data_IF_860286850446
#
_entry.id   IF_860286850446
#
_cell.length_a   1.000
_cell.length_b   1.000
_cell.length_c   1.000
_cell.angle_alpha   90.00
_cell.angle_beta   90.00
_cell.angle_gamma   90.00
#
_symmetry.space_group_name_H-M   'P 1'
#
loop_
_entity.id
_entity.type
_entity.pdbx_description
1 polymer ?
#
# COMPACT_ATOMS: atom_id res chain seq x y z
N UNK A 1 -16.67 47.62 -0.60
CA UNK A 1 -16.14 46.17 0.05
C UNK A 1 -14.81 46.28 -0.42
N UNK A 2 -13.98 46.31 0.25
CA UNK A 2 -12.62 46.00 -0.10
C UNK A 2 -12.19 44.91 -0.16
N UNK A 3 -11.82 44.67 -1.64
CA UNK A 3 -11.52 43.48 -2.13
C UNK A 3 -9.82 43.14 -1.49
N UNK A 4 -10.03 42.58 0.12
CA UNK A 4 -8.82 41.78 0.22
C UNK A 4 -8.29 40.81 -0.70
N UNK A 5 -6.71 41.19 -1.27
CA UNK A 5 -6.14 40.72 -2.24
C UNK A 5 -5.44 39.44 -2.04
N UNK A 6 -5.79 38.52 -1.35
CA UNK A 6 -5.13 37.22 -0.50
C UNK A 6 -6.11 36.17 -0.79
N UNK A 7 -7.18 36.21 -1.10
CA UNK A 7 -8.26 35.36 -1.66
C UNK A 7 -8.65 33.98 -0.95
N UNK A 8 -8.36 34.44 0.58
CA UNK A 8 -8.73 33.84 1.51
C UNK A 8 -10.20 33.40 1.75
N UNK A 9 -10.74 32.11 2.31
CA UNK A 9 -11.72 31.85 2.28
C UNK A 9 -12.22 31.82 3.71
N UNK A 10 -13.20 32.66 4.49
CA UNK A 10 -13.31 32.57 5.79
C UNK A 10 -14.15 31.60 6.31
N UNK A 11 -14.79 30.47 5.46
CA UNK A 11 -15.51 29.58 6.13
C UNK A 11 -14.67 28.52 5.09
N UNK A 12 -14.03 27.40 5.65
CA UNK A 12 -13.05 26.39 4.78
C UNK A 12 -14.16 25.17 4.82
N UNK A 13 -14.09 24.65 3.55
CA UNK A 13 -15.29 23.94 3.52
C UNK A 13 -15.10 22.75 4.14
N UNK A 14 -14.13 22.24 5.46
CA UNK A 14 -14.49 21.47 6.21
C UNK A 14 -15.62 22.00 7.80
N UNK A 15 -15.35 23.29 7.54
CA UNK A 15 -16.05 23.90 8.66
C UNK A 15 -17.32 23.27 9.24
N UNK A 16 -18.39 22.53 8.67
CA UNK A 16 -19.56 22.05 8.91
C UNK A 16 -19.11 20.72 9.00
N UNK A 17 -18.03 20.11 8.56
CA UNK A 17 -17.78 18.53 8.83
C UNK A 17 -17.84 17.64 10.42
N UNK A 18 -18.95 17.18 10.93
CA UNK A 18 -18.58 17.10 12.14
C UNK A 18 -17.30 16.15 12.76
N UNK A 19 -16.77 15.82 12.10
CA UNK A 19 -15.87 14.62 12.36
C UNK A 19 -14.54 14.38 11.57
N UNK A 20 -14.09 15.79 10.97
CA UNK A 20 -13.22 16.44 10.32
C UNK A 20 -12.41 17.04 11.31
N UNK A 21 -11.32 16.30 11.98
CA UNK A 21 -10.55 17.25 12.26
C UNK A 21 -9.15 17.21 11.43
N UNK A 22 -8.97 18.60 10.95
CA UNK A 22 -8.09 19.05 10.31
C UNK A 22 -6.08 18.61 10.45
N UNK A 23 -6.07 18.50 11.35
CA UNK A 23 -4.56 18.42 11.83
C UNK A 23 -4.26 16.48 12.09
N UNK A 24 -5.01 15.78 11.57
CA UNK A 24 -5.16 14.75 11.00
C UNK A 24 -5.23 14.31 9.52
N UNK A 25 -5.39 14.99 8.90
CA UNK A 25 -5.05 15.32 7.43
C UNK A 25 -3.79 15.40 7.13
N UNK A 26 -3.09 16.08 8.04
CA UNK A 26 -1.41 16.19 7.42
C UNK A 26 -1.04 15.09 7.78
N UNK A 27 -0.77 14.37 7.43
CA UNK A 27 0.28 13.03 7.47
C UNK A 27 1.44 13.33 7.03
N UNK A 28 2.78 12.30 7.78
CA UNK A 28 3.79 12.27 7.61
C UNK A 28 4.19 12.00 6.41
N UNK A 29 5.72 12.20 6.48
CA UNK A 29 5.63 12.44 4.97
C UNK A 29 7.65 11.88 4.51
N UNK A 30 8.06 10.28 4.29
CA UNK A 30 9.02 10.10 4.76
C UNK A 30 9.98 10.89 3.17
N UNK A 31 9.76 11.30 1.88
CA UNK A 31 10.46 11.88 1.10
C UNK A 31 10.40 13.16 1.52
N UNK A 32 9.37 13.90 1.52
CA UNK A 32 9.61 15.19 1.72
C UNK A 32 9.99 15.80 3.26
N UNK A 33 9.56 15.22 4.30
CA UNK A 33 9.98 15.42 5.55
C UNK A 33 11.29 14.58 5.93
N UNK A 34 11.11 13.54 6.07
CA UNK A 34 12.91 13.04 6.66
C UNK A 34 13.68 13.07 5.62
N UNK A 35 13.69 12.71 4.18
CA UNK A 35 14.61 12.69 2.85
C UNK A 35 15.07 13.72 3.01
N UNK A 36 14.34 14.54 2.04
CA UNK A 36 14.28 16.13 1.65
C UNK A 36 14.20 17.55 2.82
N UNK A 37 14.02 16.96 4.02
CA UNK A 37 13.69 17.76 5.27
C UNK A 37 14.89 17.28 5.68
N UNK A 38 15.02 16.65 6.64
CA UNK A 38 16.04 16.28 7.78
C UNK A 38 17.11 15.55 7.78
N UNK A 39 17.62 14.04 6.73
CA UNK A 39 18.71 13.83 6.18
C UNK A 39 19.29 14.89 5.52
N UNK A 40 18.45 15.46 4.12
CA UNK A 40 19.30 17.00 3.64
C UNK A 40 19.98 17.94 5.32
N UNK A 41 19.14 18.74 6.34
CA UNK A 41 20.12 19.15 6.93
C UNK A 41 21.14 18.06 7.43
N UNK A 42 21.09 17.18 8.60
CA UNK A 42 21.65 16.53 8.64
C UNK A 42 23.28 16.64 8.17
N UNK A 43 22.91 16.23 6.12
CA UNK A 43 23.97 16.03 5.39
C UNK A 43 25.30 17.65 5.44
N UNK A 44 23.89 18.25 5.40
CA UNK A 44 24.73 19.78 5.22
C UNK A 44 25.40 20.09 6.78
N UNK A 45 24.98 19.79 7.74
CA UNK A 45 25.83 19.81 8.98
C UNK A 45 27.25 19.41 9.19
N UNK A 46 26.80 18.12 8.37
CA UNK A 46 28.00 16.67 8.41
C UNK A 46 29.32 17.73 7.11
N UNK A 47 28.40 18.28 6.36
CA UNK A 47 29.82 18.70 4.93
C UNK A 47 30.42 20.51 6.16
N UNK A 48 29.28 20.70 6.78
CA UNK A 48 30.27 21.87 7.84
C UNK A 48 31.10 21.68 8.84
N UNK A 49 30.96 20.52 9.36
CA UNK A 49 31.60 19.62 10.85
C UNK A 49 32.87 19.47 9.78
N UNK A 50 33.05 18.46 8.62
CA UNK A 50 33.92 17.86 8.26
C UNK A 50 34.51 18.57 7.23
N UNK A 51 34.34 19.77 6.74
CA UNK A 51 34.19 20.36 5.39
C UNK A 51 33.95 19.76 4.38
N UNK A 52 33.37 19.61 3.14
CA UNK A 52 32.92 19.04 1.93
C UNK A 52 33.87 18.42 0.94
N UNK A 53 34.83 18.99 1.43
CA UNK A 53 36.41 18.24 0.38
C UNK A 53 36.02 16.75 1.19
N UNK A 54 36.55 16.89 2.74
CA UNK A 54 36.52 15.51 3.38
C UNK A 54 35.58 14.85 3.12
N UNK A 55 34.55 14.73 3.71
CA UNK A 55 33.32 14.10 3.42
C UNK A 55 33.40 13.32 1.71
N UNK A 56 33.75 14.08 0.89
CA UNK A 56 33.41 13.88 -0.57
C UNK A 56 34.98 12.39 -0.68
N UNK A 57 36.02 13.27 -0.19
CA UNK A 57 37.04 12.19 0.15
C UNK A 57 36.55 10.73 0.79
N UNK A 58 36.15 10.95 1.89
CA UNK A 58 35.89 9.38 2.44
C UNK A 58 34.17 9.16 1.91
N UNK A 59 33.22 9.72 1.33
CA UNK A 59 32.70 9.10 0.65
C UNK A 59 33.42 7.99 -1.13
N UNK A 60 34.25 8.77 -1.37
CA UNK A 60 34.99 8.25 -2.74
C UNK A 60 35.66 7.04 -2.33
N UNK A 61 36.56 6.72 -1.05
CA UNK A 61 37.14 5.65 -0.16
C UNK A 61 36.28 4.70 -0.03
N UNK A 62 34.77 4.73 -0.47
CA UNK A 62 34.00 3.39 0.16
C UNK A 62 34.24 2.53 -0.71
N UNK A 63 34.26 0.70 -0.32
CA UNK A 63 34.06 -0.05 -1.27
C UNK A 63 32.91 -0.26 -1.80
N UNK A 64 33.03 -0.55 -3.31
CA UNK A 64 31.09 -0.52 -3.96
C UNK A 64 30.80 -2.11 -3.35
N UNK A 65 29.56 -1.68 -3.21
CA UNK A 65 28.48 -2.64 -1.98
C UNK A 65 27.46 -3.07 -2.80
N UNK A 66 26.65 -4.25 -2.88
CA UNK A 66 25.70 -4.37 -3.23
C UNK A 66 23.99 -3.40 -2.81
N UNK A 67 23.40 -3.11 -3.76
CA UNK A 67 22.26 -2.08 -3.10
C UNK A 67 22.85 -0.75 -2.72
N UNK A 68 24.00 -0.46 -2.95
CA UNK A 68 24.16 1.13 -2.79
C UNK A 68 25.02 1.65 -3.86
N UNK A 69 24.78 3.06 -4.09
CA UNK A 69 24.91 3.66 -5.30
C UNK A 69 26.42 4.67 -4.68
N UNK A 70 27.27 4.41 -5.88
CA UNK A 70 28.59 4.90 -5.87
C UNK A 70 28.77 6.12 -5.83
N UNK A 71 28.92 7.26 -5.17
CA UNK A 71 29.52 8.73 -5.59
C UNK A 71 30.61 8.86 -5.62
N UNK A 72 30.94 8.32 -7.58
CA UNK A 72 32.72 8.56 -7.72
C UNK A 72 33.25 10.16 -7.12
N UNK A 73 32.42 10.84 -7.23
CA UNK A 73 33.06 12.42 -7.26
C UNK A 73 32.20 12.96 -6.40
N UNK A 74 32.03 12.20 -5.17
CA UNK A 74 31.05 12.69 -3.74
C UNK A 74 29.88 13.19 -3.73
N UNK A 75 29.78 14.05 -3.44
CA UNK A 75 27.95 14.52 -3.38
C UNK A 75 27.99 16.04 -3.73
N UNK A 76 28.83 17.09 -3.10
CA UNK A 76 28.92 18.44 -2.85
C UNK A 76 28.47 19.29 -4.09
N UNK A 77 28.66 18.24 -5.21
CA UNK A 77 28.93 18.86 -6.68
C UNK A 77 27.35 18.25 -7.42
N UNK A 78 26.56 17.42 -6.58
CA UNK A 78 25.42 17.32 -7.09
C UNK A 78 24.25 18.49 -7.27
N UNK A 79 23.65 18.41 -8.21
CA UNK A 79 22.59 19.71 -8.25
C UNK A 79 21.59 18.80 -8.81
N UNK A 80 20.20 19.49 -8.18
CA UNK A 80 18.88 18.68 -8.75
C UNK A 80 18.90 16.95 -7.96
N UNK A 81 19.08 17.39 -6.40
CA UNK A 81 19.38 15.36 -6.22
C UNK A 81 17.72 15.02 -5.87
N UNK A 82 17.81 13.69 -6.54
CA UNK A 82 16.35 12.93 -6.73
C UNK A 82 16.17 12.48 -4.77
N UNK A 83 15.10 11.64 -5.11
CA UNK A 83 14.91 11.32 -3.80
C UNK A 83 15.67 10.19 -3.82
N UNK A 84 15.80 9.20 -4.81
CA UNK A 84 16.96 7.99 -4.75
C UNK A 84 17.88 8.13 -4.64
N UNK A 85 18.63 8.93 -4.78
CA UNK A 85 19.78 9.83 -4.44
C UNK A 85 19.98 9.70 -3.16
N UNK A 86 19.37 10.43 -2.67
CA UNK A 86 18.78 11.06 -0.80
C UNK A 86 19.00 9.73 -0.28
N UNK A 87 18.01 8.93 -0.48
CA UNK A 87 18.43 7.65 -0.26
C UNK A 87 19.74 6.97 0.37
N UNK A 88 19.91 6.76 -0.98
CA UNK A 88 21.25 6.47 -1.09
C UNK A 88 22.32 7.26 -0.34
N UNK A 89 22.38 8.12 0.10
CA UNK A 89 23.09 9.37 0.49
C UNK A 89 22.83 8.82 2.70
N UNK A 90 21.52 8.66 2.70
CA UNK A 90 21.39 7.76 3.86
C UNK A 90 22.14 6.66 4.55
N UNK A 91 22.39 5.70 3.13
CA UNK A 91 22.85 4.61 3.61
C UNK A 91 24.23 4.62 3.70
N UNK A 92 25.23 5.13 3.10
CA UNK A 92 26.22 5.79 3.77
C UNK A 92 26.77 6.62 4.48
N UNK A 93 26.05 7.80 4.46
CA UNK A 93 26.51 8.94 6.02
C UNK A 93 27.00 8.08 7.12
N UNK A 94 26.67 7.63 7.67
CA UNK A 94 27.34 6.78 8.87
C UNK A 94 28.57 6.07 9.18
N UNK A 95 28.38 5.68 7.87
CA UNK A 95 30.19 5.09 7.75
C UNK A 95 31.35 6.05 7.40
N UNK A 96 30.76 7.03 6.49
CA UNK A 96 31.41 8.36 6.47
C UNK A 96 32.16 9.12 7.53
N UNK A 97 31.19 8.84 8.85
CA UNK A 97 31.71 10.05 9.83
C UNK A 97 32.19 9.18 10.89
N UNK A 98 32.40 7.59 10.85
CA UNK A 98 33.04 6.80 11.53
C UNK A 98 34.56 7.26 11.63
N UNK A 99 34.83 7.40 12.50
CA UNK A 99 36.37 7.28 12.80
C UNK A 99 37.02 8.81 12.15
N UNK A 100 36.16 9.65 12.56
CA UNK A 100 36.23 10.83 11.88
C UNK A 100 36.79 11.91 13.24
N UNK A 101 37.77 12.35 13.62
CA UNK A 101 38.62 13.18 14.59
C UNK A 101 37.65 14.42 14.82
N UNK A 102 37.00 15.02 13.77
CA UNK A 102 36.61 16.38 13.83
C UNK A 102 35.04 16.48 14.26
N UNK A 103 34.61 15.09 14.50
CA UNK A 103 33.08 14.91 14.50
C UNK A 103 32.68 14.12 15.87
N UNK A 104 32.00 15.51 16.44
CA UNK A 104 31.77 14.58 18.33
C UNK A 104 30.95 13.01 18.31
N UNK A 105 31.39 12.79 19.07
CA UNK A 105 31.14 11.40 18.98
C UNK A 105 29.25 11.76 19.54
N UNK A 106 28.95 12.55 20.12
CA UNK A 106 27.54 12.95 20.20
C UNK A 106 26.71 13.29 19.14
N UNK A 107 27.69 13.93 18.59
CA UNK A 107 26.46 14.74 17.23
C UNK A 107 26.87 12.95 16.39
N UNK A 108 27.63 12.46 16.13
CA UNK A 108 27.63 11.01 15.57
C UNK A 108 26.77 10.13 16.09
N UNK A 109 26.84 10.18 17.38
CA UNK A 109 25.43 9.34 17.76
C UNK A 109 23.60 9.77 17.42
N UNK A 110 24.06 10.94 17.51
CA UNK A 110 22.51 11.68 17.39
C UNK A 110 21.85 11.58 15.78
N UNK A 111 23.53 11.28 14.71
CA UNK A 111 23.07 11.18 13.09
C UNK A 111 22.61 9.79 13.14
N UNK A 112 23.39 8.40 13.92
CA UNK A 112 22.58 7.12 13.58
C UNK A 112 21.17 7.43 14.48
N UNK A 113 20.74 8.19 15.28
CA UNK A 113 19.48 7.99 15.85
C UNK A 113 18.26 8.10 14.32
N UNK A 114 18.76 9.16 14.35
CA UNK A 114 18.23 9.73 13.01
C UNK A 114 17.92 8.99 12.07
N UNK A 115 19.16 7.99 11.82
CA UNK A 115 18.88 7.42 10.30
C UNK A 115 17.89 6.14 11.16
N UNK A 116 18.36 5.33 12.32
CA UNK A 116 17.79 4.44 12.62
C UNK A 116 15.97 4.83 12.52
N UNK A 117 16.03 5.69 13.04
CA UNK A 117 14.38 6.78 13.16
C UNK A 117 13.75 6.17 11.76
N UNK A 118 14.50 7.03 10.66
CA UNK A 118 14.29 7.02 9.12
C UNK A 118 13.79 5.71 8.87
N UNK A 119 14.97 4.57 8.88
CA UNK A 119 14.56 3.28 8.57
C UNK A 119 13.44 2.21 9.35
N UNK A 120 13.46 3.01 10.17
CA UNK A 120 11.97 2.28 11.04
C UNK A 120 10.63 2.39 10.91
N UNK A 121 10.92 3.98 10.72
CA UNK A 121 9.54 4.99 9.71
C UNK A 121 9.04 4.03 8.52
N UNK A 122 9.61 3.65 7.71
CA UNK A 122 9.86 2.99 6.34
C UNK A 122 9.33 1.20 6.52
N UNK A 123 8.87 0.96 8.21
CA UNK A 123 8.03 -0.49 7.70
C UNK A 123 7.48 -0.76 7.53
N UNK A 124 7.37 -1.55 6.75
CA UNK A 124 5.49 -2.30 6.37
C UNK A 124 4.53 -2.52 7.13
N UNK A 125 5.37 -3.16 8.24
CA UNK A 125 4.41 -3.49 9.20
C UNK A 125 5.37 -2.92 10.41
N UNK A 126 4.11 -2.45 11.74
CA UNK A 126 4.78 -1.84 12.78
C UNK A 126 3.68 -2.79 14.04
N UNK A 127 4.70 -3.13 15.17
CA UNK A 127 4.03 -3.69 16.51
C UNK A 127 4.64 -2.31 17.09
N UNK A 128 4.00 -3.03 18.95
CA UNK A 128 4.46 -2.05 19.89
C UNK A 128 5.71 -1.97 19.78
N UNK A 129 6.69 -2.62 19.81
CA UNK A 129 8.34 -2.76 19.69
C UNK A 129 8.60 -1.90 19.24
N UNK A 130 8.65 -2.21 17.93
CA UNK A 130 9.11 -1.25 16.61
C UNK A 130 8.84 0.13 16.74
N UNK A 131 7.25 0.16 17.35
CA UNK A 131 7.24 2.19 17.78
C UNK A 131 7.62 1.96 19.07
N UNK A 132 8.48 1.31 19.68
CA UNK A 132 9.26 1.86 21.07
C UNK A 132 10.47 1.97 20.24
N UNK A 133 11.11 1.39 19.79
CA UNK A 133 12.12 1.24 18.95
C UNK A 133 12.62 2.99 18.24
N UNK A 134 11.18 3.45 17.68
CA UNK A 134 11.51 4.76 17.02
C UNK A 134 11.40 5.73 17.96
N UNK A 135 10.61 6.18 19.16
CA UNK A 135 10.32 6.47 20.09
C UNK A 135 11.76 6.76 21.14
N UNK A 136 12.25 5.31 20.78
CA UNK A 136 13.88 5.66 21.66
C UNK A 136 15.07 6.19 20.63
N UNK A 137 14.80 5.96 19.24
CA UNK A 137 15.75 7.04 18.42
C UNK A 137 15.21 8.01 18.41
N UNK A 138 14.59 8.80 18.82
CA UNK A 138 13.52 10.15 19.04
C UNK A 138 14.33 10.50 20.44
N UNK A 139 14.17 10.04 21.36
CA UNK A 139 15.06 10.07 23.12
C UNK A 139 16.36 10.34 22.60
N UNK A 140 17.67 9.01 21.86
CA UNK A 140 18.59 9.52 21.64
C UNK A 140 18.89 10.84 21.10
N UNK A 141 18.12 11.06 19.52
CA UNK A 141 18.49 12.39 19.33
C UNK A 141 18.55 13.55 19.92
N UNK A 142 17.12 13.77 20.60
CA UNK A 142 16.87 15.05 21.63
C UNK A 142 18.21 14.97 22.66
N UNK A 143 18.41 13.42 23.15
CA UNK A 143 19.81 14.00 24.02
C UNK A 143 21.11 14.55 23.81
N UNK A 144 21.02 14.27 22.59
CA UNK A 144 22.56 14.58 21.91
C UNK A 144 22.65 15.28 20.76
N UNK A 145 21.19 15.98 19.80
CA UNK A 145 21.24 17.40 19.42
C UNK A 145 21.81 17.97 19.29
N UNK A 146 21.75 19.04 21.00
CA UNK A 146 22.87 19.51 21.48
C UNK A 146 24.24 19.90 20.57
N UNK A 147 24.82 18.93 20.50
CA UNK A 147 25.98 18.77 20.42
C UNK A 147 26.69 19.54 18.38
N UNK A 148 25.53 19.54 17.92
CA UNK A 148 25.30 20.88 16.67
C UNK A 148 25.33 21.98 16.71
N UNK A 149 24.58 22.28 17.72
CA UNK A 149 25.05 23.76 18.35
C UNK A 149 26.28 23.78 18.94
N UNK A 150 26.62 23.51 19.87
CA UNK A 150 28.19 23.14 20.67
C UNK A 150 29.46 23.22 18.94
N UNK A 151 28.93 22.70 18.02
CA UNK A 151 29.96 22.54 16.84
C UNK A 151 29.71 24.07 16.03
N UNK A 152 29.10 24.97 16.64
CA UNK A 152 28.61 26.17 16.11
C UNK A 152 28.00 26.16 14.40
N UNK A 153 27.27 24.76 13.85
CA UNK A 153 26.77 24.31 12.64
C UNK A 153 25.44 24.77 12.75
N UNK A 154 24.67 25.53 13.92
CA UNK A 154 23.47 25.89 13.71
C UNK A 154 23.74 26.71 14.89
N UNK A 155 22.38 27.62 15.15
CA UNK A 155 22.21 28.66 16.72
C UNK A 155 21.39 27.85 17.32
N UNK A 156 20.10 27.26 16.45
CA UNK A 156 18.88 26.48 17.34
C UNK A 156 18.92 24.87 16.64
N UNK A 157 17.59 24.49 16.96
CA UNK A 157 17.17 23.26 16.47
C UNK A 157 16.00 23.01 16.06
N UNK A 158 15.24 24.80 15.87
CA UNK A 158 13.68 24.94 16.08
C UNK A 158 13.53 24.68 14.39
N UNK A 159 13.89 23.65 13.97
CA UNK A 159 13.10 23.35 12.35
C UNK A 159 11.86 22.56 12.12
N UNK A 160 10.52 22.92 12.01
CA UNK A 160 9.30 21.96 11.68
C UNK A 160 9.85 21.11 11.26
N UNK A 161 10.42 20.66 10.37
CA UNK A 161 10.87 19.13 9.70
C UNK A 161 11.50 18.15 10.72
N UNK A 162 12.38 18.71 11.85
CA UNK A 162 12.45 17.42 12.95
C UNK A 162 11.46 17.74 14.02
N UNK A 163 10.82 18.57 13.95
CA UNK A 163 9.43 18.77 15.10
C UNK A 163 8.52 17.77 14.56
N UNK A 164 8.60 17.30 13.44
CA UNK A 164 6.95 16.65 12.64
C UNK A 164 7.80 15.23 13.31
N UNK A 165 8.73 14.92 13.40
CA UNK A 165 9.48 13.69 13.83
C UNK A 165 8.73 12.98 15.19
N UNK A 166 7.91 14.02 15.57
CA UNK A 166 7.38 13.46 17.01
C UNK A 166 6.28 13.17 16.88
N UNK A 167 5.74 13.47 15.64
CA UNK A 167 3.97 12.52 15.47
C UNK A 167 4.26 11.74 14.44
N UNK A 168 5.27 10.93 13.87
CA UNK A 168 5.33 9.71 13.51
C UNK A 168 4.27 8.93 14.16
N UNK A 169 4.73 8.36 15.21
CA UNK A 169 4.23 7.36 16.33
C UNK A 169 2.85 7.38 16.05
N UNK A 170 2.09 8.32 16.36
CA UNK A 170 0.94 8.50 16.39
C UNK A 170 0.18 8.80 14.89
N UNK A 171 0.85 9.06 14.16
CA UNK A 171 0.31 9.05 12.92
C UNK A 171 0.40 7.64 12.57
N UNK A 172 1.34 6.60 12.48
CA UNK A 172 1.33 5.06 12.47
C UNK A 172 0.39 4.26 13.10
N UNK A 173 0.12 4.78 14.48
CA UNK A 173 -1.02 3.91 14.93
C UNK A 173 -2.63 4.44 14.68
N UNK A 174 -2.73 5.49 13.88
CA UNK A 174 -4.17 6.23 13.47
C UNK A 174 -4.34 6.02 12.29
N UNK A 175 -3.14 5.86 11.04
CA UNK A 175 -3.59 5.57 9.64
C UNK A 175 -2.65 3.86 9.28
N UNK A 176 -2.10 3.74 9.91
CA UNK A 176 -1.14 2.52 9.54
C UNK A 176 0.44 2.75 9.23
N UNK A 177 1.26 2.11 8.79
CA UNK A 177 2.13 2.05 8.16
C UNK A 177 2.41 3.60 7.24
N UNK A 178 3.79 3.84 7.12
CA UNK A 178 4.07 5.38 5.82
C UNK A 178 3.72 5.12 4.80
N UNK A 179 3.65 3.37 4.33
CA UNK A 179 3.65 3.68 2.57
C UNK A 179 1.92 3.75 2.53
N UNK A 180 1.08 3.68 3.26
CA UNK A 180 -0.67 3.65 2.68
C UNK A 180 -0.99 5.50 2.56
N UNK A 181 0.24 6.41 2.84
CA UNK A 181 0.12 7.77 2.59
C UNK A 181 0.77 8.47 2.34
N UNK A 182 2.22 7.88 2.06
CA UNK A 182 3.00 8.48 1.54
C UNK A 182 3.09 9.04 -0.50
N UNK A 183 3.60 10.66 -0.37
CA UNK A 183 3.97 11.42 -1.38
C UNK A 183 4.39 10.69 -2.76
N UNK A 184 4.94 9.79 -2.14
CA UNK A 184 5.87 9.13 -3.82
C UNK A 184 4.50 8.27 -4.60
N UNK A 185 3.52 8.03 -3.95
CA UNK A 185 2.48 7.15 -4.87
C UNK A 185 1.84 8.28 -5.45
N UNK A 186 1.32 9.35 -5.34
CA UNK A 186 0.95 10.36 -6.22
C UNK A 186 1.95 11.30 -7.31
N UNK A 187 3.29 10.87 -6.78
CA UNK A 187 4.31 11.79 -7.54
C UNK A 187 4.54 10.92 -9.05
N UNK A 188 4.17 9.35 -8.84
CA UNK A 188 4.30 8.90 -9.99
C UNK A 188 3.12 8.98 -10.60
N UNK A 189 1.67 8.54 -9.78
CA UNK A 189 0.78 9.30 -10.74
C UNK A 189 0.77 10.52 -11.33
N UNK A 190 1.44 11.63 -11.26
CA UNK A 190 1.58 12.82 -11.58
C UNK A 190 2.18 12.95 -12.98
N UNK A 191 3.24 11.90 -13.23
CA UNK A 191 3.55 11.22 -14.42
C UNK A 191 2.73 10.97 -15.68
N UNK A 192 2.11 9.85 -15.24
CA UNK A 192 0.70 9.64 -16.06
C UNK A 192 -0.11 10.35 -16.35
N UNK A 193 -0.53 11.46 -15.40
CA UNK A 193 -2.05 12.01 -15.47
C UNK A 193 -1.39 13.70 -15.61
N UNK A 194 -0.20 13.83 -15.58
CA UNK A 194 0.62 15.40 -16.05
C UNK A 194 1.20 15.11 -16.61
N UNK A 195 2.08 14.98 -16.57
CA UNK A 195 3.60 14.91 -17.68
C UNK A 195 3.30 14.68 -18.69
N UNK A 196 2.95 13.48 -19.06
CA UNK A 196 2.34 12.83 -20.63
C UNK A 196 1.40 13.48 -21.03
N UNK A 197 -0.08 14.00 -20.40
CA UNK A 197 -1.36 14.72 -21.12
C UNK A 197 -0.47 16.26 -21.32
N UNK A 198 0.42 16.89 -20.74
CA UNK A 198 1.04 17.96 -21.08
C UNK A 198 1.50 17.86 -22.07
N UNK A 199 2.94 16.75 -21.88
CA UNK A 199 3.65 16.48 -23.28
C UNK A 199 3.16 16.60 -24.72
N UNK A 200 1.96 15.57 -24.60
CA UNK A 200 0.76 15.28 -25.96
C UNK A 200 0.41 16.53 -26.28
N UNK A 201 -0.30 18.15 -25.23
CA UNK A 201 -0.74 18.99 -26.05
C UNK A 201 -0.02 19.83 -26.97
N UNK A 202 -0.82 20.87 -27.19
CA UNK A 202 0.47 21.50 -27.82
C UNK A 202 0.73 22.88 -27.08
N UNK A 203 -0.04 22.89 -25.67
CA UNK A 203 0.64 23.77 -24.24
C UNK A 203 -0.05 25.21 -23.99
N UNK A 204 -1.30 25.42 -25.18
CA UNK A 204 -2.22 26.70 -25.54
C UNK A 204 -3.52 26.22 -25.11
N UNK A 205 -4.14 26.31 -23.46
CA UNK A 205 -5.10 26.23 -22.77
C UNK A 205 -5.09 24.43 -22.65
N UNK A 206 -4.09 24.24 -22.13
CA UNK A 206 -3.75 22.96 -21.95
C UNK A 206 -4.42 21.75 -21.15
N UNK A 207 -5.25 22.65 -20.54
CA UNK A 207 -6.08 21.82 -19.16
C UNK A 207 -7.09 20.37 -20.21
N UNK A 208 -8.08 21.56 -20.90
CA UNK A 208 -9.29 20.59 -21.39
C UNK A 208 -8.46 19.64 -22.60
N UNK A 209 -6.98 19.73 -22.96
CA UNK A 209 -6.40 19.02 -23.92
C UNK A 209 -5.73 17.74 -23.10
N UNK A 210 -5.34 18.51 -21.91
CA UNK A 210 -4.62 17.41 -20.85
C UNK A 210 -5.99 16.10 -20.49
N UNK A 211 -6.85 16.90 -20.17
CA UNK A 211 -7.87 15.76 -19.61
C UNK A 211 -8.70 15.03 -20.81
N UNK A 212 -8.82 15.76 -21.95
CA UNK A 212 -9.64 14.86 -22.91
C UNK A 212 -8.22 13.85 -23.36
N UNK A 213 -6.81 13.60 -23.13
CA UNK A 213 -6.11 12.86 -23.83
C UNK A 213 -5.88 11.77 -22.69
N UNK A 214 -6.31 11.86 -21.05
CA UNK A 214 -6.40 10.71 -20.21
C UNK A 214 -7.85 10.28 -20.54
N UNK A 215 -8.84 11.28 -20.62
CA UNK A 215 -10.69 10.44 -21.08
C UNK A 215 -9.85 9.38 -22.25
N UNK A 216 -8.97 9.19 -23.53
CA UNK A 216 -8.74 8.55 -24.63
C UNK A 216 -7.61 7.32 -23.69
N UNK A 217 -6.89 7.78 -23.17
CA UNK A 217 -6.21 6.45 -22.72
C UNK A 217 -7.29 5.78 -21.58
N UNK A 218 -7.38 5.84 -20.68
CA UNK A 218 -8.85 5.21 -20.06
C UNK A 218 -9.69 4.58 -20.78
N UNK A 219 -10.42 4.54 -22.09
CA UNK A 219 -11.20 4.25 -22.66
C UNK A 219 -9.91 3.25 -23.87
N UNK A 220 -8.97 3.35 -24.18
CA UNK A 220 -8.03 2.47 -24.55
C UNK A 220 -7.78 1.23 -23.69
N UNK A 221 -7.35 1.81 -22.25
CA UNK A 221 -6.86 0.87 -21.56
C UNK A 221 -8.09 -0.26 -21.21
N UNK A 222 -9.39 0.27 -20.64
CA UNK A 222 -10.69 -0.47 -21.03
C UNK A 222 -10.99 -1.17 -22.26
N UNK A 223 -10.96 -1.04 -23.33
CA UNK A 223 -10.51 -1.72 -24.33
C UNK A 223 -9.80 -2.39 -24.62
N UNK A 224 -8.43 -2.43 -24.00
CA UNK A 224 -7.64 -3.43 -24.45
C UNK A 224 -8.19 -4.67 -23.15
N UNK A 225 -8.34 -4.41 -21.98
CA UNK A 225 -8.87 -5.33 -21.01
C UNK A 225 -10.40 -6.18 -21.48
N UNK A 226 -11.07 -5.87 -22.68
CA UNK A 226 -12.59 -6.05 -22.71
C UNK A 226 -11.69 -7.54 -23.77
N UNK A 227 -10.95 -6.76 -24.66
CA UNK A 227 -10.26 -7.41 -25.53
C UNK A 227 -9.44 -8.60 -25.20
N UNK A 228 -8.49 -8.83 -24.04
CA UNK A 228 -7.69 -9.07 -23.61
C UNK A 228 -8.65 -10.86 -22.75
N UNK A 229 -9.33 -10.25 -22.42
CA UNK A 229 -11.09 -11.14 -22.00
C UNK A 229 -11.29 -12.02 -22.71
N UNK A 230 -12.32 -11.30 -23.58
CA UNK A 230 -12.35 -11.87 -24.88
C UNK A 230 -11.54 -13.23 -25.88
N UNK A 231 -10.11 -12.73 -25.84
CA UNK A 231 -9.43 -13.78 -26.41
C UNK A 231 -8.99 -14.99 -25.61
N UNK A 232 -9.11 -14.91 -24.36
CA UNK A 232 -8.61 -15.52 -22.66
C UNK A 232 -10.23 -16.68 -23.35
N UNK A 233 -11.26 -15.56 -23.33
CA UNK A 233 -12.34 -17.26 -23.55
C UNK A 233 -12.61 -17.92 -24.46
N UNK A 234 -11.78 -16.94 -25.79
CA UNK A 234 -12.07 -17.99 -27.85
C UNK A 234 -10.73 -18.80 -26.99
N UNK A 235 -9.53 -18.97 -26.23
CA UNK A 235 -8.62 -19.77 -26.08
C UNK A 235 -9.50 -20.71 -25.20
N UNK A 236 -10.16 -20.45 -24.57
CA UNK A 236 -10.43 -21.57 -23.69
C UNK A 236 -11.81 -22.53 -24.30
N UNK A 237 -12.07 -21.89 -24.86
CA UNK A 237 -13.54 -22.48 -25.69
C UNK A 237 -12.91 -23.18 -27.16
N UNK A 238 -11.46 -23.06 -27.33
CA UNK A 238 -10.43 -23.90 -28.62
C UNK A 238 -10.29 -25.19 -27.65
N UNK A 239 -9.76 -25.01 -26.90
CA UNK A 239 -8.73 -25.79 -26.05
C UNK A 239 -9.93 -27.10 -25.76
N UNK A 240 -11.34 -26.44 -25.33
CA UNK A 240 -12.26 -27.26 -24.93
C UNK A 240 -12.87 -28.16 -26.23
N UNK A 241 -12.61 -27.83 -27.15
CA UNK A 241 -13.29 -28.39 -28.85
C UNK A 241 -12.13 -29.12 -29.24
N UNK A 242 -11.42 -28.86 -29.09
CA UNK A 242 -10.06 -29.75 -29.95
C UNK A 242 -9.37 -31.23 -29.04
N UNK A 243 -9.88 -31.20 -27.64
CA UNK A 243 -10.04 -33.05 -27.06
C UNK A 243 -10.67 -33.95 -28.04
N UNK A 244 -10.24 -34.79 -28.56
CA UNK A 244 -11.03 -36.53 -29.25
C UNK A 244 -11.56 -36.78 -28.47
N UNK A 245 -13.43 -36.82 -29.03
CA UNK A 245 -14.41 -37.72 -28.65
C UNK A 245 -13.93 -38.85 -29.02
N UNK A 246 -13.55 -39.41 -27.48
CA UNK A 246 -13.91 -41.38 -27.95
C UNK A 246 -15.39 -41.50 -27.45
N UNK A 247 -15.81 -42.38 -27.75
CA UNK A 247 -17.66 -42.86 -27.75
C UNK A 247 -17.99 -43.17 -26.59
N UNK A 248 -19.26 -43.00 -25.98
CA UNK A 248 -19.72 -42.85 -25.06
C UNK A 248 -19.67 -43.90 -23.72
N UNK A 249 -18.66 -43.43 -22.55
CA UNK A 249 -19.35 -44.42 -21.57
C UNK A 249 -20.01 -43.15 -20.47
N UNK A 250 -21.19 -42.84 -20.10
CA UNK A 250 -21.93 -41.67 -19.29
C UNK A 250 -20.58 -41.37 -18.16
N UNK A 251 -20.66 -39.78 -18.24
CA UNK A 251 -19.80 -38.97 -17.63
C UNK A 251 -20.66 -37.68 -17.18
N UNK A 252 -21.03 -37.19 -16.36
CA UNK A 252 -21.71 -35.33 -16.76
C UNK A 252 -20.46 -35.05 -16.94
N UNK A 253 -20.83 -33.57 -17.52
CA UNK A 253 -20.34 -32.44 -18.01
C UNK A 253 -19.56 -31.99 -16.41
N UNK A 254 -18.15 -31.16 -17.05
CA UNK A 254 -18.08 -30.92 -15.22
C UNK A 254 -17.79 -29.61 -15.39
N UNK A 255 -18.50 -29.30 -14.34
CA UNK A 255 -19.06 -27.99 -13.46
C UNK A 255 -17.93 -28.16 -12.50
N UNK A 256 -17.47 -26.82 -12.33
CA UNK A 256 -16.86 -27.22 -11.18
C UNK A 256 -17.62 -27.27 -10.05
N UNK A 257 -17.18 -28.42 -9.48
CA UNK A 257 -18.27 -29.70 -8.37
C UNK A 257 -17.39 -28.63 -6.83
N UNK A 258 -18.33 -28.12 -6.14
CA UNK A 258 -17.82 -27.45 -4.69
C UNK A 258 -18.49 -28.64 -4.02
N UNK A 259 -17.93 -29.52 -3.70
CA UNK A 259 -17.95 -30.84 -2.49
C UNK A 259 -18.31 -30.18 -1.06
N UNK A 260 -19.69 -29.89 -0.80
CA UNK A 260 -19.44 -30.08 0.70
C UNK A 260 -19.53 -31.25 1.65
N UNK A 261 -18.95 -31.17 2.73
CA UNK A 261 -19.13 -32.32 3.46
C UNK A 261 -20.34 -32.90 3.93
N UNK A 262 -20.15 -34.05 4.11
CA UNK A 262 -21.72 -35.05 4.14
C UNK A 262 -22.13 -34.47 5.98
N UNK A 263 -21.73 -34.05 6.49
CA UNK A 263 -22.22 -33.33 7.90
C UNK A 263 -22.08 -31.67 7.94
N UNK A 264 -22.39 -30.74 8.04
CA UNK A 264 -22.35 -29.62 7.94
C UNK A 264 -21.90 -29.18 9.31
N UNK A 265 -20.98 -27.78 9.35
CA UNK A 265 -20.51 -27.65 10.48
C UNK A 265 -21.51 -27.36 11.83
N UNK A 266 -22.69 -26.24 11.31
CA UNK A 266 -23.84 -25.57 12.20
C UNK A 266 -25.01 -26.09 11.46
N UNK A 267 -25.64 -27.29 11.81
CA UNK A 267 -26.83 -27.55 10.96
C UNK A 267 -27.99 -26.64 11.29
N UNK A 268 -28.35 -26.41 10.53
CA UNK A 268 -30.36 -25.44 11.21
C UNK A 268 -30.17 -24.06 11.31
N UNK A 269 -29.51 -23.17 11.53
CA UNK A 269 -29.24 -22.44 11.72
C UNK A 269 -30.17 -21.60 11.56
N UNK A 270 -30.54 -20.41 11.81
CA UNK A 270 -31.91 -19.25 11.57
C UNK A 270 -31.16 -18.81 10.95
N UNK A 271 -31.75 -17.95 9.98
CA UNK A 271 -30.78 -16.57 9.50
C UNK A 271 -30.37 -15.39 10.11
N UNK A 272 -31.38 -14.83 11.30
CA UNK A 272 -31.21 -14.04 11.94
C UNK A 272 -30.14 -14.45 12.59
N UNK A 273 -30.00 -15.32 12.68
CA UNK A 273 -28.32 -16.01 14.34
C UNK A 273 -26.98 -15.89 12.85
N UNK A 274 -27.21 -16.18 11.57
CA UNK A 274 -26.50 -15.82 10.20
C UNK A 274 -25.61 -14.79 10.76
N UNK A 275 -27.20 -14.06 10.25
CA UNK A 275 -26.52 -12.62 10.56
C UNK A 275 -26.20 -12.05 11.71
N UNK A 276 -26.37 -12.39 12.89
CA UNK A 276 -25.57 -11.63 14.02
C UNK A 276 -24.20 -12.25 14.12
N UNK A 277 -23.99 -13.76 14.15
CA UNK A 277 -22.83 -14.40 14.34
C UNK A 277 -21.47 -14.19 13.60
N UNK A 278 -22.10 -13.75 11.96
CA UNK A 278 -21.02 -13.52 10.99
C UNK A 278 -21.15 -12.13 10.61
N UNK A 279 -22.18 -11.23 11.24
CA UNK A 279 -21.50 -10.17 10.97
C UNK A 279 -22.35 -9.16 9.87
N UNK A 280 -23.12 -9.72 9.16
CA UNK A 280 -24.36 -9.67 8.04
C UNK A 280 -25.07 -9.50 8.09
N UNK A 281 -25.83 -7.74 8.41
CA UNK A 281 -26.94 -7.28 8.55
C UNK A 281 -27.87 -7.64 7.20
N UNK A 282 -27.20 -7.42 6.01
CA UNK A 282 -28.15 -7.62 4.83
C UNK A 282 -28.31 -9.39 4.29
N UNK A 283 -27.92 -10.13 4.93
CA UNK A 283 -27.59 -11.42 4.39
C UNK A 283 -28.99 -11.69 3.62
N UNK A 284 -29.86 -11.66 4.74
CA UNK A 284 -31.24 -12.14 4.28
C UNK A 284 -31.94 -11.58 2.74
N UNK A 285 -31.34 -10.37 2.46
CA UNK A 285 -31.85 -9.82 1.31
C UNK A 285 -30.97 -9.99 0.45
N UNK A 286 -29.59 -10.05 0.22
CA UNK A 286 -28.53 -10.31 -0.72
C UNK A 286 -29.27 -12.31 -1.22
N UNK A 287 -29.63 -13.10 -0.25
CA UNK A 287 -29.71 -14.05 -0.59
C UNK A 287 -30.75 -14.66 -1.73
N UNK A 288 -31.72 -13.84 -0.82
CA UNK A 288 -33.53 -13.45 -2.26
C UNK A 288 -32.69 -12.69 -3.29
N UNK A 289 -32.10 -12.20 -3.13
CA UNK A 289 -31.06 -11.51 -4.97
C UNK A 289 -30.51 -12.38 -5.67
N UNK A 290 -29.92 -13.64 -4.61
CA UNK A 290 -29.09 -14.62 -5.58
C UNK A 290 -29.27 -15.74 -6.53
N UNK A 291 -30.98 -16.21 -5.20
CA UNK A 291 -31.42 -16.50 -5.82
C UNK A 291 -32.27 -16.93 -6.89
N UNK A 292 -32.98 -15.15 -6.96
CA UNK A 292 -33.52 -14.58 -8.08
C UNK A 292 -32.39 -15.04 -9.35
N UNK A 293 -31.21 -14.58 -9.50
CA UNK A 293 -30.42 -14.20 -9.89
C UNK A 293 -30.12 -15.78 -10.68
N UNK A 294 -30.34 -16.92 -10.33
CA UNK A 294 -30.00 -18.39 -10.14
C UNK A 294 -30.76 -18.59 -11.46
N UNK A 295 -31.90 -18.13 -11.84
CA UNK A 295 -33.18 -18.28 -12.03
C UNK A 295 -32.72 -18.06 -14.04
N UNK A 296 -33.00 -18.91 -15.04
CA UNK A 296 -32.31 -18.34 -16.09
C UNK A 296 -33.54 -17.05 -17.04
N UNK A 297 -33.18 -16.35 -17.54
CA UNK A 297 -33.83 -14.89 -18.14
C UNK A 297 -34.26 -14.02 -17.07
N UNK A 298 -34.05 -14.07 -15.31
CA UNK A 298 -34.29 -13.11 -14.12
C UNK A 298 -34.01 -11.54 -15.06
N UNK A 299 -34.68 -10.81 -14.79
CA UNK A 299 -34.49 -9.41 -15.10
C UNK A 299 -33.86 -8.65 -13.61
N UNK A 300 -33.86 -7.60 -13.83
CA UNK A 300 -33.13 -6.55 -12.59
C UNK A 300 -34.62 -6.34 -11.45
N UNK A 301 -35.82 -5.98 -12.23
CA UNK A 301 -36.77 -6.07 -11.80
C UNK A 301 -37.58 -7.28 -10.61
N UNK A 302 -37.55 -8.27 -11.38
CA UNK A 302 -37.53 -9.43 -10.55
C UNK A 302 -37.00 -9.73 -9.27
N UNK A 303 -35.44 -9.51 -9.48
CA UNK A 303 -34.42 -9.68 -8.53
C UNK A 303 -35.01 -8.43 -7.28
N UNK A 304 -35.46 -7.39 -7.38
CA UNK A 304 -35.82 -6.09 -6.35
C UNK A 304 -37.05 -6.97 -6.05
N UNK A 305 -38.44 -7.36 -7.07
CA UNK A 305 -39.46 -7.80 -6.53
C UNK A 305 -38.93 -9.20 -5.21
N UNK A 306 -38.33 -10.23 -6.04
CA UNK A 306 -37.76 -11.07 -4.68
C UNK A 306 -37.71 -10.55 -3.54
N UNK A 307 -36.22 -10.15 -3.62
CA UNK A 307 -35.76 -9.42 -2.40
C UNK A 307 -37.01 -9.15 -1.32
N UNK A 308 -38.31 -8.43 -1.30
CA UNK A 308 -39.04 -7.92 -0.84
C UNK A 308 -40.22 -9.10 -0.22
N UNK A 309 -40.26 -10.49 -1.11
CA UNK A 309 -40.74 -11.88 -0.88
C UNK A 309 -40.16 -12.33 0.56
N UNK A 310 -40.88 -13.51 1.33
CA UNK A 310 -40.39 -14.23 2.03
C UNK A 310 -40.05 -15.71 1.17
N UNK A 311 -38.59 -15.71 2.15
CA UNK A 311 -38.31 -17.15 1.84
C UNK A 311 -39.00 -17.92 1.77
N UNK A 312 -39.48 -19.80 1.70
CA UNK A 312 -40.12 -20.56 2.03
C UNK A 312 -39.54 -21.20 2.87
N UNK A 313 -38.31 -20.80 3.60
CA UNK A 313 -37.07 -21.69 4.49
C UNK A 313 -36.57 -20.24 5.48
N UNK A 314 -36.43 -20.61 6.61
CA UNK A 314 -35.92 -19.57 7.50
C UNK A 314 -34.38 -19.96 8.35
N UNK A 315 -34.08 -21.45 8.13
CA UNK A 315 -32.82 -21.84 8.46
C UNK A 315 -31.80 -22.71 7.43
N UNK A 316 -30.76 -22.69 7.65
CA UNK A 316 -29.83 -22.95 6.96
C UNK A 316 -28.50 -23.92 7.13
N UNK A 317 -28.21 -24.76 6.40
CA UNK A 317 -26.69 -25.12 6.96
C UNK A 317 -25.94 -24.39 6.55
N UNK A 318 -24.77 -24.28 7.69
CA UNK A 318 -23.49 -23.89 7.93
C UNK A 318 -21.73 -24.98 7.33
N UNK A 319 -21.33 -23.98 6.49
CA UNK A 319 -19.88 -25.54 6.16
C UNK A 319 -18.86 -24.34 6.39
N UNK A 320 -18.22 -24.74 7.22
CA UNK A 320 -16.73 -23.95 7.01
C UNK A 320 -15.69 -24.91 6.21
N UNK A 321 -16.00 -25.84 5.82
CA UNK A 321 -15.54 -26.60 4.90
C UNK A 321 -15.77 -27.06 3.40
N UNK A 322 -15.08 -26.73 2.38
CA UNK A 322 -15.38 -27.58 1.20
C UNK A 322 -14.00 -27.85 0.80
N UNK A 323 -14.91 -28.68 -0.65
CA UNK A 323 -13.94 -29.23 -1.52
C UNK A 323 -13.96 -28.68 -2.71
N UNK A 324 -13.22 -28.05 -3.54
CA UNK A 324 -13.44 -27.80 -4.83
C UNK A 324 -12.68 -28.63 -6.00
N UNK A 325 -13.25 -28.65 -7.52
CA UNK A 325 -12.31 -29.45 -8.45
C UNK A 325 -12.23 -28.53 -9.18
N UNK A 326 -11.21 -28.08 -10.04
CA UNK A 326 -11.07 -27.17 -11.12
C UNK A 326 -10.46 -28.07 -12.20
N UNK A 327 -10.49 -27.79 -13.26
CA UNK A 327 -9.95 -28.98 -14.87
C UNK A 327 -8.49 -28.85 -14.66
N UNK A 328 -7.61 -27.71 -14.03
CA UNK A 328 -6.44 -27.66 -13.99
C UNK A 328 -5.97 -28.02 -12.84
N UNK A 329 -6.24 -28.56 -11.74
CA UNK A 329 -6.04 -29.21 -10.87
C UNK A 329 -5.70 -30.64 -10.82
N UNK A 330 -5.08 -31.11 -10.69
CA UNK A 330 -5.04 -32.86 -10.63
C UNK A 330 -5.68 -33.49 -9.52
N UNK A 331 -5.51 -32.81 -8.38
CA UNK A 331 -6.02 -33.84 -6.92
C UNK A 331 -6.88 -32.13 -6.59
N UNK A 332 -8.30 -32.50 -6.07
CA UNK A 332 -9.44 -31.27 -5.74
C UNK A 332 -8.87 -30.87 -4.39
N UNK A 333 -8.77 -29.59 -4.41
CA UNK A 333 -7.89 -28.90 -3.01
C UNK A 333 -9.37 -28.63 -2.07
N UNK A 334 -8.76 -28.63 -0.60
CA UNK A 334 -10.01 -28.61 0.62
C UNK A 334 -9.74 -27.18 0.98
N UNK A 335 -10.41 -26.61 1.19
CA UNK A 335 -10.26 -25.06 1.94
C UNK A 335 -10.79 -25.74 3.40
N UNK A 336 -10.19 -25.35 4.82
CA UNK A 336 -10.79 -25.82 6.15
C UNK A 336 -9.91 -24.54 6.82
N UNK A 337 -10.52 -23.81 7.61
CA UNK A 337 -9.87 -22.99 8.23
C UNK A 337 -9.25 -23.66 9.32
N UNK A 338 -8.18 -23.65 10.09
CA UNK A 338 -7.65 -23.54 11.24
C UNK A 338 -7.99 -22.45 12.75
N UNK A 339 -8.20 -23.31 13.89
CA UNK A 339 -8.64 -22.68 15.33
C UNK A 339 -9.66 -21.72 14.83
N UNK A 340 -10.83 -22.08 14.37
CA UNK A 340 -12.54 -21.50 14.53
C UNK A 340 -12.46 -20.08 13.92
N UNK A 341 -11.14 -20.45 12.37
CA UNK A 341 -10.49 -19.68 11.57
C UNK A 341 -12.63 -19.65 10.11
N UNK A 342 -12.64 -18.22 9.37
CA UNK A 342 -13.38 -18.33 8.59
C UNK A 342 -12.63 -17.81 7.19
N UNK A 343 -12.97 -18.33 6.05
CA UNK A 343 -12.28 -17.69 4.81
C UNK A 343 -13.71 -16.41 4.05
N UNK A 344 -13.41 -15.26 3.60
CA UNK A 344 -14.04 -14.50 3.08
C UNK A 344 -13.93 -14.93 1.85
N UNK A 345 -13.03 -15.10 1.31
CA UNK A 345 -12.52 -15.67 -0.91
C UNK A 345 -11.28 -16.80 -0.14
N UNK A 346 -11.26 -17.86 -1.31
CA UNK A 346 -10.24 -18.33 -1.97
C UNK A 346 -9.77 -18.13 -3.12
N UNK A 347 -8.57 -17.61 -3.18
CA UNK A 347 -7.79 -17.64 -4.21
C UNK A 347 -6.94 -18.58 -4.71
N UNK A 348 -7.36 -19.39 -5.87
CA UNK A 348 -6.35 -20.46 -6.25
C UNK A 348 -5.34 -20.08 -7.18
N UNK A 349 -4.03 -20.03 -6.85
CA UNK A 349 -3.20 -19.91 -8.09
C UNK A 349 -3.10 -21.68 -9.04
N UNK A 350 -3.22 -20.97 -10.02
CA UNK A 350 -3.24 -22.48 -11.36
C UNK A 350 -1.83 -22.01 -12.48
N UNK A 351 -0.57 -21.41 -11.74
CA UNK A 351 0.60 -21.88 -12.90
C UNK A 351 1.68 -21.20 -11.81
N UNK A 352 2.53 -22.14 -12.67
CA UNK A 352 4.19 -22.22 -11.58
C UNK A 352 4.82 -20.41 -11.60
N UNK A 353 4.43 -19.44 -12.51
CA UNK A 353 4.84 -18.18 -12.78
C UNK A 353 3.36 -17.19 -12.19
N UNK A 354 2.33 -17.73 -11.31
CA UNK A 354 1.41 -17.22 -10.18
C UNK A 354 2.32 -16.46 -9.15
N UNK A 355 2.52 -15.10 -9.26
CA UNK A 355 2.88 -14.48 -7.57
C UNK A 355 2.01 -13.76 -7.00
N UNK A 356 1.73 -14.34 -5.73
CA UNK A 356 0.23 -13.57 -4.96
C UNK A 356 0.98 -12.38 -4.87
N UNK A 357 0.07 -11.17 -5.48
CA UNK A 357 0.57 -9.62 -5.41
C UNK A 357 -0.36 -8.85 -4.66
N UNK A 358 -1.19 -9.93 -3.82
CA UNK A 358 -1.96 -9.20 -2.65
C UNK A 358 -2.78 -10.19 -1.47
N UNK A 359 -2.48 -10.37 -0.20
CA UNK A 359 -2.98 -10.29 0.59
C UNK A 359 -1.86 -12.03 1.13
N UNK A 360 -0.85 -11.16 1.50
CA UNK A 360 -0.28 -11.70 2.19
C UNK A 360 -0.61 -11.89 3.75
N UNK A 361 -1.42 -12.98 4.43
CA UNK A 361 -2.03 -13.27 5.59
C UNK A 361 -0.83 -14.47 5.83
N UNK A 362 -0.58 -14.15 7.35
CA UNK A 362 0.40 -15.01 8.24
C UNK A 362 -0.19 -16.25 8.24
N UNK A 363 0.99 -16.63 8.05
CA UNK A 363 1.34 -18.91 8.00
C UNK A 363 1.91 -18.66 9.63
N UNK A 364 1.00 -18.89 10.45
CA UNK A 364 0.88 -19.27 11.96
C UNK A 364 1.46 -20.81 12.02
N UNK A 365 2.71 -20.93 11.75
CA UNK A 365 2.97 -22.32 12.57
C UNK A 365 3.06 -22.02 13.81
N UNK A 366 2.07 -23.21 14.66
CA UNK A 366 2.40 -23.95 15.61
C UNK A 366 2.61 -25.28 15.33
N UNK A 367 2.98 -25.58 16.63
CA UNK A 367 3.63 -26.79 16.44
C UNK A 367 2.87 -28.00 16.73
#
# INVERSE_FOLDING_TARGET
MDEEVSGYTYHLFWDELPFCDIHFAITPDVLHQLYQGVLKHLITWCQQILSKEELDCRIRCLPPCYGVHHFKNGISTLSQISGVERKNMGHILLACLVGCDTMPKRALTAVRAILDFIYLSQYTIHDDDTLSYMDDALKIWHKYKDSFIQTGVHKDLNIPKFHSLQHYVEAIRFLGATDNYNTEMFERLHINFAKKGWRASNKQDEFPQMTWWLSRQENINSFDCELTWVLEQQALIKTAREQPTAAPAHLPSPKPHILLPKVPTCPNKSISSIQISHHTPGFLQHLKAYLEMLKPNSTRNDVLHASMQQLPFQQLDIYHSFKFSHELLEEGMKASPLNEGRFDTVVVLTADTAETVGLEGMLLYFV
#
